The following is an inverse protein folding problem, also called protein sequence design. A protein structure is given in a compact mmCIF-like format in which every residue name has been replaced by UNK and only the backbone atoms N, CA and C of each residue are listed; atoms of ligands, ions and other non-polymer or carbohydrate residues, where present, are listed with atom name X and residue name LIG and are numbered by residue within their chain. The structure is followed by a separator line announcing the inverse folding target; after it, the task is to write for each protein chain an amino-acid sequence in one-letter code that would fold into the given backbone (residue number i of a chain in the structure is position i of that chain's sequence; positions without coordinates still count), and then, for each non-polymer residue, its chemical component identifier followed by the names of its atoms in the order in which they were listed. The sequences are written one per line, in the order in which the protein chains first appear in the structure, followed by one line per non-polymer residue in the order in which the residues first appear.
data_IF_294991714671
#
_entry.id   IF_294991714671
#
_cell.length_a   1.000
_cell.length_b   1.000
_cell.length_c   1.000
_cell.angle_alpha   90.00
_cell.angle_beta   90.00
_cell.angle_gamma   90.00
#
_symmetry.space_group_name_H-M   'P 1'
#
loop_
_entity.id
_entity.type
_entity.pdbx_description
1 polymer ?
#
# COMPACT_ATOMS: atom_id res chain seq x y z
N UNK A 1 10.58 -46.18 8.55
CA UNK A 1 10.08 -45.12 9.28
C UNK A 1 10.30 -43.59 8.98
N UNK A 2 10.27 -42.91 8.30
CA UNK A 2 10.61 -41.52 7.96
C UNK A 2 10.00 -40.70 8.28
N UNK A 3 10.47 -39.81 9.31
CA UNK A 3 9.88 -38.74 10.37
C UNK A 3 9.06 -37.88 9.51
N UNK A 4 7.66 -38.06 9.22
CA UNK A 4 7.23 -37.08 9.08
C UNK A 4 6.61 -35.39 10.02
N UNK A 5 7.45 -34.67 10.73
CA UNK A 5 7.46 -34.19 11.58
C UNK A 5 8.61 -33.28 11.57
N UNK A 6 9.66 -33.12 10.60
CA UNK A 6 10.38 -32.02 10.73
C UNK A 6 9.88 -30.74 9.14
N UNK A 7 8.57 -30.83 8.79
CA UNK A 7 7.95 -29.51 7.68
C UNK A 7 7.13 -28.61 8.14
N UNK A 8 6.80 -28.55 9.52
CA UNK A 8 6.17 -27.99 10.35
C UNK A 8 7.36 -26.44 10.85
N UNK A 9 8.39 -26.42 10.80
CA UNK A 9 9.16 -25.38 11.24
C UNK A 9 9.34 -24.04 10.42
N UNK A 10 8.89 -24.15 9.44
CA UNK A 10 8.45 -22.83 8.47
C UNK A 10 7.43 -22.33 8.35
N UNK A 11 6.71 -21.87 9.12
CA UNK A 11 5.47 -21.32 9.11
C UNK A 11 5.93 -19.19 9.35
N UNK A 12 6.43 -19.33 8.00
CA UNK A 12 6.44 -17.54 7.18
C UNK A 12 5.21 -17.04 7.66
N UNK A 13 4.43 -17.76 8.03
CA UNK A 13 2.76 -16.75 7.18
C UNK A 13 1.62 -16.42 9.01
N UNK A 14 1.85 -15.49 8.77
CA UNK A 14 0.82 -14.88 9.80
C UNK A 14 -0.13 -15.42 10.38
N UNK A 15 0.11 -15.88 11.90
CA UNK A 15 -0.87 -16.85 12.27
C UNK A 15 -2.50 -15.93 12.52
N UNK A 16 -3.41 -17.02 12.56
CA UNK A 16 -5.10 -16.90 12.45
C UNK A 16 -5.76 -15.67 13.35
N UNK A 17 -4.76 -15.22 14.56
CA UNK A 17 -4.71 -14.24 15.12
C UNK A 17 -4.17 -12.97 14.66
N UNK A 18 -3.17 -12.83 14.34
CA UNK A 18 -2.41 -11.98 13.70
C UNK A 18 -2.85 -11.30 12.50
N UNK A 19 -3.76 -12.45 11.69
CA UNK A 19 -4.12 -11.83 10.34
C UNK A 19 -5.62 -11.45 10.60
N UNK A 20 -6.42 -11.63 11.76
CA UNK A 20 -7.51 -11.02 12.40
C UNK A 20 -7.56 -9.92 12.88
N UNK A 21 -6.53 -9.63 13.34
CA UNK A 21 -6.32 -8.54 14.29
C UNK A 21 -5.59 -7.48 13.17
N UNK A 22 -5.01 -7.44 12.12
CA UNK A 22 -4.11 -6.92 11.67
C UNK A 22 -5.20 -6.29 10.45
N UNK A 23 -6.53 -7.18 9.92
CA UNK A 23 -7.96 -6.36 9.25
C UNK A 23 -8.72 -5.98 9.91
N UNK A 24 -9.38 -5.97 11.25
CA UNK A 24 -9.64 -5.46 12.28
C UNK A 24 -9.46 -4.13 12.62
N UNK A 25 -7.88 -3.73 12.18
CA UNK A 25 -7.56 -2.37 12.40
C UNK A 25 -6.97 -1.76 10.82
N UNK A 26 -7.33 -2.65 9.87
CA UNK A 26 -6.64 -1.91 8.02
C UNK A 26 -7.62 -0.70 7.98
N UNK A 27 -8.76 -0.91 8.67
CA UNK A 27 -9.68 0.43 7.97
C UNK A 27 -9.69 1.97 8.98
N UNK A 28 -9.13 1.72 10.00
CA UNK A 28 -8.67 3.06 11.20
C UNK A 28 -6.91 3.62 10.49
N UNK A 29 -6.25 2.70 10.33
CA UNK A 29 -4.63 2.80 9.58
C UNK A 29 -5.20 3.48 8.09
N UNK A 30 -5.89 3.04 7.30
CA UNK A 30 -6.42 3.77 5.96
C UNK A 30 -6.92 5.23 6.21
N UNK A 31 -7.87 5.57 6.90
CA UNK A 31 -8.53 6.62 7.89
C UNK A 31 -7.02 7.44 8.12
N UNK A 32 -6.49 7.11 8.71
CA UNK A 32 -5.01 8.07 9.60
C UNK A 32 -4.43 8.15 8.56
N UNK A 33 -4.04 7.54 7.78
CA UNK A 33 -3.17 7.93 6.74
C UNK A 33 -3.55 8.84 5.77
N UNK A 34 -5.28 8.77 5.70
CA UNK A 34 -5.41 10.15 5.24
C UNK A 34 -5.78 11.31 5.60
N UNK A 35 -5.74 11.23 6.50
CA UNK A 35 -5.90 12.57 7.67
C UNK A 35 -4.80 13.13 7.78
N UNK A 36 -3.18 12.24 8.01
CA UNK A 36 -2.46 12.58 7.43
C UNK A 36 -1.33 13.52 6.23
N UNK A 37 -1.42 12.80 5.22
CA UNK A 37 -1.89 13.23 4.11
C UNK A 37 -2.74 14.41 3.83
N UNK A 38 -3.95 15.06 4.05
CA UNK A 38 -4.76 15.90 4.22
C UNK A 38 -4.45 16.97 4.98
N UNK A 39 -3.17 16.75 6.52
CA UNK A 39 -3.32 17.62 6.89
C UNK A 39 -1.51 18.12 6.43
N UNK A 40 -0.78 17.22 5.66
CA UNK A 40 0.41 17.38 4.73
C UNK A 40 0.26 18.19 3.63
N UNK A 41 -1.13 18.39 2.84
CA UNK A 41 -1.21 19.09 1.88
C UNK A 41 -1.73 20.24 2.12
N UNK A 42 -2.48 20.37 3.63
CA UNK A 42 -2.96 22.06 4.05
C UNK A 42 -1.79 22.54 4.42
N UNK A 43 -0.72 21.94 4.94
CA UNK A 43 0.22 23.36 5.36
C UNK A 43 1.49 23.30 4.51
N UNK A 44 1.25 22.41 3.36
CA UNK A 44 2.38 22.92 2.20
C UNK A 44 1.70 24.18 1.02
N UNK A 45 0.17 23.84 1.51
CA UNK A 45 -0.72 24.34 0.62
C UNK A 45 -1.29 24.15 -1.05
N UNK A 46 -0.65 22.89 -1.58
CA UNK A 46 -0.91 22.04 -2.33
C UNK A 46 -0.78 20.73 -1.93
N UNK A 47 -1.59 19.62 -3.00
CA UNK A 47 -1.37 18.80 -3.18
C UNK A 47 -0.58 17.71 -4.02
N UNK A 48 0.49 16.65 -3.21
CA UNK A 48 1.48 15.77 -4.53
C UNK A 48 -0.11 14.90 -5.07
N UNK A 49 0.42 15.36 -6.78
CA UNK A 49 -0.42 14.09 -7.57
C UNK A 49 0.49 13.25 -8.48
N UNK A 50 0.55 11.88 -8.08
CA UNK A 50 1.33 11.20 -9.03
C UNK A 50 0.67 10.66 -10.23
N UNK A 51 1.54 11.21 -11.36
CA UNK A 51 1.56 11.21 -12.88
C UNK A 51 2.10 10.26 -13.42
N UNK A 52 1.61 9.57 -14.12
CA UNK A 52 2.31 8.25 -14.87
C UNK A 52 2.91 9.25 -16.30
N UNK A 53 3.88 8.71 -16.67
CA UNK A 53 3.90 8.72 -18.08
C UNK A 53 5.11 7.79 -18.75
N UNK A 54 4.44 7.97 -19.62
CA UNK A 54 5.51 6.68 -21.07
C UNK A 54 6.88 7.29 -21.03
N UNK A 55 8.59 6.72 -21.28
CA UNK A 55 9.15 7.25 -21.84
C UNK A 55 10.17 6.01 -22.19
N UNK A 56 11.29 6.34 -22.54
CA UNK A 56 11.68 4.85 -23.55
C UNK A 56 13.35 4.87 -22.34
N UNK A 57 13.41 3.28 -22.08
CA UNK A 57 15.06 2.97 -21.72
C UNK A 57 15.61 2.42 -22.62
N UNK A 58 16.92 2.47 -22.63
CA UNK A 58 17.37 1.27 -23.73
C UNK A 58 18.07 -0.20 -22.26
N UNK A 59 18.03 -0.96 -23.28
CA UNK A 59 18.23 -2.20 -22.24
C UNK A 59 18.79 -2.74 -22.94
N UNK A 60 19.31 -3.66 -22.46
CA UNK A 60 20.32 -4.83 -23.77
C UNK A 60 19.40 -5.80 -23.92
N UNK A 61 19.42 -6.63 -25.22
CA UNK A 61 18.17 -7.33 -25.73
C UNK A 61 19.38 -8.28 -26.58
N UNK A 62 18.62 -9.48 -26.94
CA UNK A 62 19.14 -10.52 -28.08
C UNK A 62 18.37 -9.87 -29.35
N UNK A 63 19.23 -9.96 -30.50
CA UNK A 63 18.98 -9.84 -31.46
C UNK A 63 19.47 -10.48 -32.85
N UNK A 64 18.52 -10.69 -34.23
CA UNK A 64 19.37 -11.54 -34.68
C UNK A 64 20.02 -11.14 -35.98
N UNK A 65 21.22 -11.18 -35.99
CA UNK A 65 22.21 -11.12 -37.68
C UNK A 65 22.90 -11.65 -37.96
N UNK A 66 22.50 -11.63 -39.32
CA UNK A 66 22.78 -12.97 -40.19
C UNK A 66 22.90 -14.20 -39.76
N UNK A 67 21.93 -14.49 -39.20
CA UNK A 67 21.36 -15.74 -38.60
C UNK A 67 22.42 -16.16 -37.59
N UNK A 68 22.49 -15.12 -36.62
CA UNK A 68 23.83 -15.58 -35.53
C UNK A 68 22.76 -14.55 -34.36
N UNK A 69 22.95 -15.27 -33.60
CA UNK A 69 22.16 -14.58 -31.60
C UNK A 69 23.55 -13.79 -31.60
N UNK A 70 23.18 -12.46 -31.67
CA UNK A 70 24.01 -11.39 -30.46
C UNK A 70 23.48 -10.50 -29.98
N UNK A 71 24.11 -9.57 -29.40
CA UNK A 71 23.77 -8.63 -27.92
C UNK A 71 23.43 -7.71 -29.11
N UNK A 72 22.71 -6.67 -28.79
CA UNK A 72 22.16 -5.20 -29.05
C UNK A 72 21.25 -4.35 -27.91
N UNK A 73 21.46 -3.37 -28.65
CA UNK A 73 20.81 -2.45 -27.22
C UNK A 73 19.36 -1.64 -28.09
N UNK A 74 17.90 -2.30 -26.88
CA UNK A 74 17.03 -2.04 -27.72
C UNK A 74 16.80 -1.10 -27.17
N UNK A 75 15.53 0.06 -27.45
CA UNK A 75 14.42 1.11 -26.81
C UNK A 75 13.42 0.15 -26.79
N UNK A 76 13.32 0.13 -24.93
CA UNK A 76 11.70 -0.37 -24.70
C UNK A 76 10.80 1.17 -23.65
N UNK A 77 10.00 0.51 -24.07
CA UNK A 77 8.82 1.36 -23.50
C UNK A 77 8.75 0.97 -21.90
N UNK A 78 8.93 2.38 -21.11
CA UNK A 78 8.84 2.19 -19.49
C UNK A 78 8.14 3.16 -19.07
N UNK A 79 7.30 2.76 -18.26
CA UNK A 79 6.36 3.60 -17.55
C UNK A 79 7.10 4.19 -16.04
N UNK A 80 6.98 5.74 -15.78
CA UNK A 80 8.24 6.01 -14.74
C UNK A 80 6.35 6.95 -13.62
N UNK A 81 6.58 7.18 -13.15
CA UNK A 81 5.79 7.96 -12.07
C UNK A 81 6.87 9.37 -12.05
N UNK A 82 6.21 10.27 -11.81
CA UNK A 82 6.57 11.40 -11.22
C UNK A 82 5.50 12.02 -10.13
N UNK A 83 5.68 13.14 -9.39
CA UNK A 83 4.73 13.66 -8.13
C UNK A 83 5.06 15.13 -8.44
N UNK A 84 3.63 15.82 -9.28
CA UNK A 84 3.33 16.89 -9.65
C UNK A 84 2.35 17.58 -8.31
N UNK A 85 3.17 19.06 -8.30
CA UNK A 85 2.36 19.77 -7.34
C UNK A 85 0.73 20.48 -7.98
N UNK A 86 0.07 19.79 -7.57
CA UNK A 86 -1.68 20.85 -8.14
C UNK A 86 -2.36 21.22 -6.56
N UNK A 87 -2.78 22.26 -7.41
CA UNK A 87 -3.49 23.33 -6.48
C UNK A 87 -4.66 22.93 -5.80
N UNK A 88 -4.74 23.18 -4.14
CA UNK A 88 -5.60 22.65 -3.52
C UNK A 88 -6.79 24.25 -3.19
N UNK A 89 -8.09 23.59 -3.06
CA UNK A 89 -8.67 24.09 -2.35
C UNK A 89 -8.77 23.98 -0.85
N UNK A 90 -8.22 25.23 -0.15
CA UNK A 90 -8.40 25.00 1.19
C UNK A 90 -9.31 24.91 1.92
N UNK A 91 -10.81 25.69 1.53
CA UNK A 91 -11.73 25.52 2.49
C UNK A 91 -12.02 23.63 2.41
N UNK A 92 -12.39 23.39 1.47
CA UNK A 92 -12.46 21.90 0.83
C UNK A 92 -11.70 21.08 1.75
N UNK A 93 -10.68 21.00 1.47
CA UNK A 93 -9.64 20.29 2.31
C UNK A 93 -9.68 20.21 3.85
N UNK A 94 -10.06 21.64 4.43
CA UNK A 94 -10.52 21.53 5.95
C UNK A 94 -11.82 21.09 6.23
N UNK A 95 -12.72 20.75 5.03
CA UNK A 95 -13.89 20.57 4.97
C UNK A 95 -13.62 18.81 5.08
N UNK A 96 -12.27 18.51 4.70
CA UNK A 96 -12.70 16.72 4.44
C UNK A 96 -11.91 16.40 5.49
N UNK A 97 -11.09 17.18 5.72
CA UNK A 97 -10.55 16.83 7.39
C UNK A 97 -11.09 16.59 8.34
N UNK A 98 -12.22 17.63 8.54
CA UNK A 98 -13.36 17.87 9.73
C UNK A 98 -13.98 16.24 9.19
N UNK A 99 -14.58 16.11 8.77
CA UNK A 99 -14.98 14.51 8.35
C UNK A 99 -14.55 13.56 8.43
N UNK A 100 -13.11 13.32 8.00
CA UNK A 100 -11.67 12.50 8.04
C UNK A 100 -12.02 11.92 9.61
N UNK A 101 -11.54 13.38 10.44
CA UNK A 101 -11.50 13.01 11.68
C UNK A 101 -13.02 12.87 12.98
N UNK A 102 -14.14 12.89 12.02
CA UNK A 102 -15.67 12.35 12.68
C UNK A 102 -15.62 10.94 11.94
N UNK A 103 -15.09 10.07 10.85
CA UNK A 103 -15.17 9.13 10.45
C UNK A 103 -14.06 8.08 11.21
N UNK A 104 -12.81 8.81 11.67
CA UNK A 104 -12.04 7.89 12.69
C UNK A 104 -12.20 7.61 13.80
N UNK A 105 -13.27 8.71 14.47
CA UNK A 105 -13.63 8.34 15.58
C UNK A 105 -14.81 6.96 15.67
N UNK A 106 -15.61 6.83 14.55
CA UNK A 106 -16.37 6.04 14.70
C UNK A 106 -15.48 4.20 13.84
N UNK A 107 -14.59 4.49 13.41
CA UNK A 107 -13.87 3.64 12.57
C UNK A 107 -13.24 2.62 14.15
N UNK A 108 -12.65 3.61 15.03
CA UNK A 108 -12.05 3.05 16.43
C UNK A 108 -12.76 2.20 16.87
N UNK A 109 -14.34 2.77 16.84
CA UNK A 109 -15.37 2.13 18.30
C UNK A 109 -15.64 0.76 17.27
N UNK A 110 -15.31 0.72 16.38
CA UNK A 110 -15.48 -0.35 15.24
C UNK A 110 -14.31 -1.57 15.17
N UNK A 111 -13.65 -0.90 15.07
CA UNK A 111 -12.08 -1.80 15.33
C UNK A 111 -11.91 -2.22 16.59
N UNK A 112 -12.53 -1.59 17.82
CA UNK A 112 -12.53 -2.14 18.95
C UNK A 112 -13.50 -3.28 19.10
N UNK A 113 -14.39 -3.65 18.49
CA UNK A 113 -15.03 -4.68 18.18
C UNK A 113 -14.52 -5.73 17.65
N UNK A 114 -14.02 -5.56 16.41
CA UNK A 114 -13.59 -6.17 15.84
C UNK A 114 -12.19 -6.89 16.21
N UNK A 115 -11.12 -6.47 16.82
CA UNK A 115 -10.54 -6.62 17.81
C UNK A 115 -10.88 -7.40 18.91
N UNK A 116 -11.77 -7.20 19.64
CA UNK A 116 -12.60 -8.02 21.17
C UNK A 116 -12.94 -9.74 20.27
N UNK A 117 -13.69 -9.14 19.32
CA UNK A 117 -14.32 -10.52 18.30
C UNK A 117 -12.95 -11.59 17.69
N UNK A 118 -12.00 -11.09 17.54
CA UNK A 118 -10.95 -11.65 17.18
C UNK A 118 -9.77 -12.22 18.27
N UNK A 119 -10.00 -12.03 19.39
CA UNK A 119 -9.44 -12.17 21.00
C UNK A 119 -10.75 -13.23 21.08
N UNK A 120 -11.29 -13.22 21.39
CA UNK A 120 -12.21 -14.35 21.63
C UNK A 120 -12.32 -15.66 20.64
N UNK A 121 -12.01 -15.22 19.36
CA UNK A 121 -11.95 -16.25 17.91
C UNK A 121 -10.61 -17.40 18.66
N UNK A 122 -9.98 -16.14 18.58
CA UNK A 122 -8.36 -16.94 18.49
C UNK A 122 -7.65 -17.04 19.95
N UNK A 123 -7.77 -17.30 20.92
CA UNK A 123 -7.07 -17.19 22.13
C UNK A 123 -5.84 -17.42 21.87
N UNK A 124 -5.21 -16.87 22.93
CA UNK A 124 -3.43 -16.93 22.75
C UNK A 124 -3.57 -18.25 24.12
N UNK A 125 -2.90 -19.69 23.30
CA UNK A 125 -2.55 -21.11 23.69
C UNK A 125 -1.31 -20.88 24.48
#
# INVERSE_FOLDING_TARGET
MIPLIALLALAGCATPRESCLSTAQRELATIDKLIAETQANLARGYALQREYYTTSRVTMCAGSRRNSLAWNYCTVPETRVREEPVAIDRATEERKLRELKQTRKQAEAEAQQKIAYCEAKFPLK
#
